data_IF_206522900109
#
_entry.id   IF_206522900109
#
_cell.length_a   1.000
_cell.length_b   1.000
_cell.length_c   1.000
_cell.angle_alpha   90.00
_cell.angle_beta   90.00
_cell.angle_gamma   90.00
#
_symmetry.space_group_name_H-M   'P 1'
#
loop_
_entity.id
_entity.type
_entity.pdbx_description
1 polymer ?
#
# COMPACT_ATOMS: atom_id res chain seq x y z
N UNK A 1 22.18 34.36 7.23
CA UNK A 1 22.01 33.98 8.65
C UNK A 1 21.72 32.59 8.49
N UNK A 2 22.30 31.22 9.16
CA UNK A 2 22.38 29.84 9.16
C UNK A 2 21.49 29.75 10.36
N UNK A 3 20.20 29.02 9.98
CA UNK A 3 19.21 28.83 10.60
C UNK A 3 19.46 27.86 11.59
N UNK A 4 19.60 27.82 13.02
CA UNK A 4 20.19 27.38 13.83
C UNK A 4 19.22 25.75 14.11
N UNK A 5 18.32 26.17 13.83
CA UNK A 5 17.14 24.93 14.00
C UNK A 5 17.48 23.82 12.78
N UNK A 6 17.73 24.36 11.60
CA UNK A 6 17.78 23.21 10.57
C UNK A 6 18.30 22.25 10.54
N UNK A 7 19.47 21.57 10.70
CA UNK A 7 20.10 20.42 11.40
C UNK A 7 18.85 19.88 11.88
N UNK A 8 18.79 19.98 13.15
CA UNK A 8 17.62 19.76 13.93
C UNK A 8 16.43 18.75 13.21
N UNK A 9 15.66 19.61 12.61
CA UNK A 9 14.30 19.28 12.04
C UNK A 9 15.37 18.91 11.03
N UNK A 10 15.87 18.53 10.21
CA UNK A 10 15.99 17.52 9.06
C UNK A 10 16.43 16.23 9.61
N UNK A 11 17.02 16.11 11.01
CA UNK A 11 17.72 14.87 11.69
C UNK A 11 16.22 14.05 12.19
N UNK A 12 15.48 14.77 12.37
CA UNK A 12 13.61 14.39 13.02
C UNK A 12 13.05 13.73 11.80
N UNK A 13 13.06 14.84 10.43
CA UNK A 13 12.25 14.20 9.24
C UNK A 13 13.40 12.82 8.68
N UNK A 14 14.33 13.03 8.65
CA UNK A 14 14.78 11.78 8.41
C UNK A 14 14.86 10.23 8.95
N UNK A 15 14.75 10.97 10.50
CA UNK A 15 14.32 9.60 11.84
C UNK A 15 13.51 9.17 11.43
N UNK A 16 12.16 10.07 10.94
CA UNK A 16 10.79 9.84 10.72
C UNK A 16 10.34 9.09 9.33
N UNK A 17 11.04 9.56 8.60
CA UNK A 17 11.42 8.72 6.97
C UNK A 17 11.71 7.09 7.27
N UNK A 18 13.03 7.07 7.91
CA UNK A 18 13.65 5.55 8.18
C UNK A 18 12.42 5.03 8.82
N UNK A 19 11.97 5.10 10.24
CA UNK A 19 10.92 4.45 11.06
C UNK A 19 9.85 3.90 9.90
N UNK A 20 9.11 4.84 9.08
CA UNK A 20 8.28 4.54 8.37
C UNK A 20 8.65 3.40 7.30
N UNK A 21 9.25 3.80 7.08
CA UNK A 21 10.42 2.47 5.81
C UNK A 21 10.42 1.11 6.40
N UNK A 22 11.13 1.38 7.31
CA UNK A 22 11.19 -0.19 8.45
C UNK A 22 9.60 -0.48 8.96
N UNK A 23 8.82 0.06 9.13
CA UNK A 23 7.41 -0.09 9.93
C UNK A 23 6.19 -0.62 8.53
N UNK A 24 6.98 0.21 7.53
CA UNK A 24 6.01 -0.36 6.32
C UNK A 24 6.26 -1.78 5.75
N UNK A 25 7.98 -1.75 6.15
CA UNK A 25 8.11 -3.56 5.56
C UNK A 25 7.99 -4.47 6.58
N UNK A 26 8.07 -4.03 7.55
CA UNK A 26 7.41 -5.26 9.06
C UNK A 26 6.40 -5.54 8.73
N UNK A 27 4.89 -4.49 8.31
CA UNK A 27 3.74 -4.54 7.87
C UNK A 27 3.84 -5.26 6.61
N UNK A 28 4.29 -5.67 6.11
CA UNK A 28 3.80 -6.76 4.38
C UNK A 28 3.42 -7.36 5.21
N UNK A 29 1.96 -7.43 5.83
CA UNK A 29 0.95 -8.29 5.97
C UNK A 29 0.20 -8.12 4.45
N UNK A 30 -0.38 -9.47 3.63
CA UNK A 30 -0.04 -9.71 2.28
C UNK A 30 -1.45 -8.64 1.39
N UNK A 31 -1.30 -6.95 1.61
CA UNK A 31 -2.07 -6.50 0.37
C UNK A 31 -2.04 -7.28 -0.68
N UNK A 32 -2.29 -8.37 -1.50
CA UNK A 32 -3.14 -8.28 -1.67
C UNK A 32 -4.67 -7.64 -2.13
N UNK A 33 -4.89 -6.65 -1.70
CA UNK A 33 -6.20 -6.10 -1.42
C UNK A 33 -7.27 -6.58 -2.34
N UNK A 34 -7.97 -7.65 -2.00
CA UNK A 34 -9.38 -7.32 -2.19
C UNK A 34 -9.84 -7.70 -3.53
N UNK A 35 -9.57 -7.71 -4.23
CA UNK A 35 -9.86 -7.76 -5.78
C UNK A 35 -9.41 -9.24 -6.53
N UNK A 36 -9.93 -9.92 -5.84
CA UNK A 36 -9.58 -11.57 -6.68
C UNK A 36 -9.68 -11.38 -7.96
N UNK A 37 -8.54 -12.10 -8.43
CA UNK A 37 -8.12 -11.75 -10.12
C UNK A 37 -9.48 -12.39 -10.65
N UNK A 38 -9.54 -11.87 -12.19
CA UNK A 38 -10.88 -12.24 -12.77
C UNK A 38 -11.04 -13.98 -13.03
N UNK A 39 -9.82 -14.30 -12.82
CA UNK A 39 -9.88 -15.79 -13.04
C UNK A 39 -9.78 -16.59 -11.68
N UNK A 40 -9.37 -15.90 -10.33
CA UNK A 40 -9.92 -16.60 -9.03
C UNK A 40 -11.16 -16.28 -8.43
N UNK A 41 -12.26 -15.62 -9.40
CA UNK A 41 -13.82 -15.50 -9.03
C UNK A 41 -14.34 -16.74 -10.02
N UNK A 42 -15.17 -17.22 -9.55
CA UNK A 42 -16.02 -18.55 -10.47
C UNK A 42 -16.89 -17.58 -11.11
N UNK A 43 -16.79 -17.90 -12.47
CA UNK A 43 -17.63 -17.20 -13.19
C UNK A 43 -19.24 -17.55 -12.89
N UNK A 44 -19.69 -16.13 -12.72
CA UNK A 44 -21.37 -16.19 -12.57
C UNK A 44 -22.32 -16.48 -13.77
N UNK A 45 -23.07 -17.91 -13.11
CA UNK A 45 -23.78 -18.33 -14.36
C UNK A 45 -25.04 -17.44 -14.70
N UNK A 46 -24.76 -16.67 -15.79
CA UNK A 46 -25.80 -15.25 -16.00
C UNK A 46 -25.52 -15.34 -17.47
N UNK A 47 -24.98 -16.04 -18.20
CA UNK A 47 -25.34 -15.64 -19.62
C UNK A 47 -25.55 -17.43 -20.26
N UNK A 48 -26.23 -17.76 -19.83
CA UNK A 48 -27.08 -19.22 -21.04
C UNK A 48 -28.47 -18.65 -21.13
N UNK A 49 -29.66 -17.72 -20.97
CA UNK A 49 -30.67 -17.46 -20.93
C UNK A 49 -30.96 -16.31 -21.99
N UNK A 50 -29.41 -15.17 -22.95
CA UNK A 50 -30.13 -15.37 -24.13
C UNK A 50 -30.19 -15.01 -25.25
N UNK A 51 -29.87 -16.79 -25.20
CA UNK A 51 -30.57 -17.55 -26.42
C UNK A 51 -31.16 -18.80 -26.46
N UNK A 52 -32.14 -18.04 -26.51
CA UNK A 52 -33.74 -18.94 -27.00
C UNK A 52 -34.18 -17.89 -27.61
#
# INVERSE_FOLDING_TARGET
>A
MRHPAAPTVIAILLGFLIFMLVWARYRRDGHHEGNPHPDDVPVPVQNQEDQE
#
